data_IF_561636526544
#
_entry.id   IF_561636526544
#
_cell.length_a   1.000
_cell.length_b   1.000
_cell.length_c   1.000
_cell.angle_alpha   90.00
_cell.angle_beta   90.00
_cell.angle_gamma   90.00
#
_symmetry.space_group_name_H-M   'P 1'
#
loop_
_entity.id
_entity.type
_entity.pdbx_description
1 polymer ?
#
# COMPACT_ATOMS: atom_id res chain seq x y z
N UNK A 1 -65.56 -41.28 34.21
CA UNK A 1 -64.36 -41.92 33.75
C UNK A 1 -63.61 -40.48 33.41
N UNK A 2 -62.60 -39.92 33.90
CA UNK A 2 -61.88 -38.77 33.84
C UNK A 2 -60.81 -39.03 33.15
N UNK A 3 -60.28 -38.88 32.25
CA UNK A 3 -58.78 -38.54 31.53
C UNK A 3 -58.27 -37.65 31.54
N UNK A 4 -56.87 -37.74 32.58
CA UNK A 4 -56.22 -36.67 32.94
C UNK A 4 -54.88 -36.74 31.87
N UNK A 5 -55.08 -35.61 30.99
CA UNK A 5 -53.52 -35.40 30.03
C UNK A 5 -52.44 -34.50 31.01
N UNK A 6 -51.93 -35.89 31.16
CA UNK A 6 -50.36 -34.70 31.41
C UNK A 6 -49.31 -34.74 30.79
N UNK A 7 -49.29 -33.26 30.55
CA UNK A 7 -48.13 -31.98 29.96
C UNK A 7 -46.80 -32.27 29.96
N UNK A 8 -46.10 -33.20 29.51
CA UNK A 8 -44.53 -33.43 29.82
C UNK A 8 -43.73 -32.02 29.42
N UNK A 9 -43.44 -30.86 30.25
CA UNK A 9 -42.96 -29.60 29.58
C UNK A 9 -41.67 -30.41 29.52
N UNK A 10 -41.03 -30.51 28.02
CA UNK A 10 -39.47 -30.74 27.97
C UNK A 10 -38.72 -29.23 28.16
N UNK A 11 -38.23 -28.77 28.95
CA UNK A 11 -37.16 -27.81 29.07
C UNK A 11 -36.14 -28.28 28.85
N UNK A 12 -35.73 -27.94 27.40
CA UNK A 12 -34.53 -28.19 26.75
C UNK A 12 -34.06 -27.24 27.16
N UNK A 13 -33.05 -26.66 28.12
CA UNK A 13 -32.05 -26.31 28.76
C UNK A 13 -30.36 -26.77 28.02
N UNK A 14 -30.26 -26.23 26.58
CA UNK A 14 -29.17 -26.59 26.52
C UNK A 14 -28.17 -25.55 26.45
N UNK A 15 -27.40 -25.71 27.86
CA UNK A 15 -26.38 -24.87 28.34
C UNK A 15 -25.07 -25.11 27.25
N UNK A 16 -25.11 -24.14 26.86
CA UNK A 16 -23.97 -24.00 25.65
C UNK A 16 -22.57 -23.72 26.79
N UNK A 17 -22.61 -24.82 26.87
CA UNK A 17 -20.39 -24.61 27.60
C UNK A 17 -19.75 -24.59 26.68
N UNK A 18 -19.88 -24.11 25.87
CA UNK A 18 -19.12 -23.31 24.80
C UNK A 18 -17.94 -22.17 25.70
N UNK A 19 -17.41 -22.10 26.86
CA UNK A 19 -15.97 -21.70 27.18
C UNK A 19 -15.23 -21.19 26.45
N UNK A 20 -15.58 -20.98 24.89
CA UNK A 20 -14.70 -20.20 24.18
C UNK A 20 -13.67 -19.57 24.87
N UNK A 21 -12.52 -19.90 25.37
CA UNK A 21 -11.90 -18.83 26.28
C UNK A 21 -12.12 -17.68 25.71
N UNK A 22 -12.48 -16.71 26.36
CA UNK A 22 -12.60 -15.13 26.18
C UNK A 22 -11.32 -14.22 26.66
N UNK A 23 -10.22 -14.70 25.76
CA UNK A 23 -8.91 -14.47 25.92
C UNK A 23 -9.26 -13.52 24.88
N UNK A 24 -8.79 -11.91 25.35
CA UNK A 24 -8.82 -10.79 24.55
C UNK A 24 -8.28 -10.93 23.44
N UNK A 25 -8.94 -10.78 22.40
CA UNK A 25 -7.98 -10.69 21.06
C UNK A 25 -7.55 -9.20 20.81
N UNK A 26 -5.96 -9.60 20.51
CA UNK A 26 -5.29 -8.52 20.30
C UNK A 26 -5.55 -8.13 18.64
N UNK A 27 -6.45 -7.04 18.84
CA UNK A 27 -6.74 -6.18 17.02
C UNK A 27 -5.37 -5.53 16.97
N UNK A 28 -5.09 -5.93 15.43
CA UNK A 28 -4.09 -5.01 15.05
C UNK A 28 -4.45 -3.57 14.67
N UNK A 29 -4.07 -2.86 14.97
CA UNK A 29 -4.02 -1.36 14.13
C UNK A 29 -3.24 -0.67 13.38
N UNK A 30 -3.40 -0.43 12.68
CA UNK A 30 -2.31 0.47 11.20
C UNK A 30 -2.60 1.70 11.63
N UNK A 31 -1.75 2.86 11.24
CA UNK A 31 -1.78 4.03 12.11
C UNK A 31 -1.96 4.65 10.63
N UNK A 32 -3.28 5.11 10.40
CA UNK A 32 -3.16 5.53 8.69
C UNK A 32 -2.62 7.10 8.33
N UNK A 33 -1.98 7.61 9.61
CA UNK A 33 -0.97 8.57 9.38
C UNK A 33 0.37 8.21 8.89
N UNK A 34 0.67 6.78 9.07
CA UNK A 34 1.79 6.11 8.69
C UNK A 34 1.96 5.96 7.18
N UNK A 35 1.26 6.05 6.40
CA UNK A 35 0.58 5.37 5.28
C UNK A 35 -0.15 6.13 4.24
N UNK A 36 0.45 6.61 3.38
CA UNK A 36 -0.89 7.40 2.38
C UNK A 36 -1.80 6.13 1.52
N UNK A 37 -2.97 7.12 0.92
CA UNK A 37 -3.70 6.13 0.42
C UNK A 37 -3.33 6.31 -1.64
N UNK A 38 -2.67 6.90 -1.44
CA UNK A 38 -2.12 7.48 -2.94
C UNK A 38 -0.27 7.61 -2.68
N UNK A 39 0.24 6.90 -3.34
CA UNK A 39 1.84 7.42 -3.86
C UNK A 39 2.35 7.78 -4.99
N UNK A 40 2.71 8.88 -5.79
CA UNK A 40 3.30 8.67 -6.74
C UNK A 40 4.77 9.48 -7.09
N UNK A 41 5.68 8.38 -7.78
CA UNK A 41 6.70 8.42 -7.92
C UNK A 41 6.95 8.70 -9.17
N UNK A 42 8.53 9.29 -9.63
CA UNK A 42 9.11 8.84 -11.11
C UNK A 42 9.90 7.43 -10.99
N UNK A 43 9.60 7.57 -12.28
CA UNK A 43 10.93 5.88 -12.95
C UNK A 43 12.36 6.39 -12.65
N UNK A 44 12.67 5.10 -12.07
CA UNK A 44 13.99 5.14 -10.95
C UNK A 44 13.80 5.88 -9.79
N UNK A 45 12.55 6.10 -9.36
CA UNK A 45 12.82 6.80 -7.95
C UNK A 45 12.66 5.28 -6.99
N UNK A 46 13.10 5.58 -5.79
CA UNK A 46 12.74 4.64 -4.54
C UNK A 46 11.62 5.24 -3.92
N UNK A 47 10.19 4.71 -3.31
CA UNK A 47 9.92 5.00 -2.65
C UNK A 47 9.88 3.87 -1.02
N UNK A 48 10.06 4.54 0.02
CA UNK A 48 9.94 3.74 1.29
C UNK A 48 8.86 4.05 1.90
N UNK A 49 8.48 2.96 2.85
CA UNK A 49 7.02 3.25 3.80
C UNK A 49 7.46 2.30 5.00
N UNK A 50 7.36 3.28 6.26
CA UNK A 50 7.53 2.46 7.24
C UNK A 50 6.41 2.45 8.31
N UNK A 51 5.57 1.84 8.08
CA UNK A 51 4.51 1.57 8.73
C UNK A 51 4.08 1.67 10.13
N UNK A 52 3.29 2.88 11.01
CA UNK A 52 3.48 2.25 12.25
C UNK A 52 1.91 1.72 13.10
N UNK A 53 2.41 0.33 13.93
CA UNK A 53 1.35 -0.52 13.66
C UNK A 53 1.45 -1.02 15.45
N UNK A 54 0.29 -0.85 16.02
CA UNK A 54 0.52 -1.26 17.03
C UNK A 54 -1.17 -2.32 17.82
N UNK A 55 -0.49 -2.72 19.14
CA UNK A 55 -1.90 -4.14 18.85
C UNK A 55 -2.45 -3.71 20.36
N UNK A 56 -3.90 -3.93 20.38
CA UNK A 56 -4.35 -3.33 21.39
C UNK A 56 -4.40 -3.60 22.93
N UNK A 57 -4.54 -5.26 22.93
CA UNK A 57 -4.11 -6.01 24.20
C UNK A 57 -3.02 -6.09 24.83
N UNK A 58 -2.53 -7.21 23.72
CA UNK A 58 -1.52 -8.13 24.40
C UNK A 58 -0.17 -7.85 23.16
N UNK A 59 0.58 -7.33 23.10
CA UNK A 59 1.81 -7.35 22.57
C UNK A 59 2.39 -9.30 21.42
N UNK A 60 1.99 -9.11 20.16
CA UNK A 60 2.10 -10.78 20.35
C UNK A 60 3.96 -10.59 18.81
N UNK A 61 3.85 -11.50 18.48
CA UNK A 61 5.06 -11.62 17.33
C UNK A 61 4.01 -10.75 16.05
N UNK A 62 4.35 -9.98 14.99
CA UNK A 62 3.29 -9.29 14.17
C UNK A 62 4.78 -9.76 13.13
N UNK A 63 3.93 -10.65 11.78
CA UNK A 63 4.18 -10.48 10.46
C UNK A 63 3.89 -9.37 9.44
N UNK A 64 4.64 -9.25 8.29
CA UNK A 64 4.68 -8.29 7.66
C UNK A 64 4.17 -8.68 6.28
N UNK A 65 3.59 -8.22 4.79
CA UNK A 65 3.56 -8.94 3.71
C UNK A 65 2.94 -7.60 2.99
N UNK A 66 3.86 -7.42 2.18
CA UNK A 66 3.80 -6.50 0.87
C UNK A 66 3.29 -7.06 -0.13
N UNK A 67 2.20 -6.70 -1.15
CA UNK A 67 1.43 -7.36 -2.26
C UNK A 67 1.28 -6.24 -2.98
N UNK A 68 1.56 -6.24 -4.42
CA UNK A 68 1.87 -5.38 -5.81
C UNK A 68 0.51 -6.43 -6.00
N UNK A 69 -0.51 -5.68 -6.91
CA UNK A 69 -1.36 -6.73 -8.26
C UNK A 69 -1.65 -8.04 -7.38
N UNK A 70 -1.61 -8.27 -6.05
CA UNK A 70 -1.86 -9.60 -5.40
C UNK A 70 -0.55 -10.51 -5.60
N UNK A 71 0.04 -9.89 -5.66
CA UNK A 71 1.58 -10.88 -5.82
C UNK A 71 2.14 -10.24 -4.51
N UNK A 72 2.57 -11.59 -4.12
CA UNK A 72 3.80 -11.21 -2.94
C UNK A 72 4.91 -10.45 -3.37
N UNK A 73 5.25 -8.89 -2.68
CA UNK A 73 6.47 -8.48 -2.86
C UNK A 73 7.05 -8.56 -2.25
N UNK A 74 6.91 -8.48 -1.08
CA UNK A 74 8.15 -8.32 0.24
C UNK A 74 7.80 -8.60 1.78
N UNK A 75 7.81 -9.47 2.32
CA UNK A 75 7.68 -9.49 4.40
C UNK A 75 8.61 -9.02 5.23
N UNK A 76 9.14 -7.52 4.88
CA UNK A 76 9.99 -6.83 5.39
C UNK A 76 8.96 -6.01 6.34
N UNK A 77 9.33 -5.21 7.39
CA UNK A 77 8.17 -4.36 7.59
C UNK A 77 8.12 -3.08 7.12
N UNK A 78 9.23 -2.54 6.48
CA UNK A 78 9.54 -1.63 5.66
C UNK A 78 9.28 -1.95 3.84
N UNK A 79 8.28 -1.07 3.33
CA UNK A 79 7.95 -1.42 2.03
C UNK A 79 9.19 -0.19 1.25
N UNK A 80 10.18 -1.05 0.18
CA UNK A 80 10.69 -0.49 -0.09
C UNK A 80 10.47 -0.26 -1.21
N UNK A 81 10.64 -0.04 -2.85
CA UNK A 81 10.16 0.00 -3.76
C UNK A 81 10.75 0.77 -4.83
N UNK A 82 11.46 0.33 -6.07
CA UNK A 82 12.03 1.31 -6.97
C UNK A 82 11.28 1.10 -8.02
N UNK A 83 11.13 2.37 -8.41
CA UNK A 83 10.08 2.72 -9.49
C UNK A 83 10.69 2.17 -10.94
N UNK A 84 10.74 0.85 -11.23
CA UNK A 84 11.54 0.32 -12.94
C UNK A 84 10.30 0.89 -13.92
N UNK A 85 9.21 0.41 -13.81
CA UNK A 85 8.38 0.36 -14.92
C UNK A 85 7.49 1.18 -14.71
N UNK A 86 6.86 2.30 -15.87
CA UNK A 86 5.65 2.88 -15.60
C UNK A 86 4.12 2.24 -15.53
N UNK A 87 3.53 2.96 -14.87
CA UNK A 87 1.99 2.66 -14.54
C UNK A 87 1.38 2.83 -13.50
N UNK A 88 0.67 2.14 -13.15
CA UNK A 88 -0.29 2.50 -11.60
C UNK A 88 -0.55 1.09 -11.05
N UNK A 89 0.00 1.32 -9.80
CA UNK A 89 -0.26 -0.57 -9.23
C UNK A 89 -1.00 -0.36 -7.58
N UNK A 90 -2.45 -1.55 -7.97
CA UNK A 90 -2.98 -1.48 -6.64
C UNK A 90 -1.97 -2.17 -5.92
N UNK A 91 -1.25 -1.88 -4.35
CA UNK A 91 -0.74 -2.31 -3.25
C UNK A 91 -1.51 -2.80 -1.93
N UNK A 92 -1.29 -4.01 -1.39
CA UNK A 92 -1.81 -3.54 0.32
C UNK A 92 -0.19 -3.73 1.26
N UNK A 93 -0.86 -3.52 2.13
CA UNK A 93 -0.16 -3.96 3.36
C UNK A 93 -0.68 -5.37 4.40
N UNK A 94 -0.60 -6.26 4.72
CA UNK A 94 -1.01 -6.99 5.19
C UNK A 94 -0.37 -7.70 6.38
N UNK A 95 -0.38 -7.02 7.59
CA UNK A 95 -0.14 -7.19 8.89
C UNK A 95 -1.08 -8.51 9.64
N UNK A 96 -0.37 -9.43 10.72
CA UNK A 96 -0.76 -10.91 10.96
C UNK A 96 -0.12 -11.00 12.29
N UNK A 97 -1.20 -11.19 13.41
CA UNK A 97 -0.40 -12.00 14.41
C UNK A 97 -1.67 -13.67 14.84
N UNK A 98 -1.23 -14.15 16.02
CA UNK A 98 -1.86 -15.08 16.39
C UNK A 98 -3.27 -15.07 16.21
N UNK A 99 -3.96 -13.83 16.41
CA UNK A 99 -5.36 -13.76 16.68
C UNK A 99 -6.04 -13.48 15.49
N UNK A 100 -5.26 -12.90 13.97
CA UNK A 100 -5.68 -12.69 13.03
C UNK A 100 -5.40 -11.46 12.23
N UNK A 101 -5.42 -10.53 10.87
CA UNK A 101 -4.69 -10.06 10.49
C UNK A 101 -5.73 -8.77 9.87
N UNK A 102 -4.72 -7.49 9.68
CA UNK A 102 -5.40 -6.50 8.89
C UNK A 102 -4.58 -5.86 7.98
N UNK A 103 -5.56 -5.29 7.23
CA UNK A 103 -5.26 -5.22 5.53
C UNK A 103 -5.09 -3.36 5.82
N UNK A 104 -4.64 -3.12 4.97
CA UNK A 104 -4.03 -1.46 4.37
C UNK A 104 -4.06 -1.31 3.11
N UNK A 105 -4.98 -1.21 2.01
CA UNK A 105 -4.80 -0.96 0.46
C UNK A 105 -4.01 0.71 0.20
N UNK A 106 -3.04 0.54 -0.71
CA UNK A 106 -3.12 1.76 -1.44
C UNK A 106 -2.45 1.61 -2.78
N UNK A 107 -2.42 2.80 -3.57
CA UNK A 107 -2.16 3.02 -4.61
C UNK A 107 -0.93 3.63 -4.59
N UNK A 108 0.25 3.00 -6.19
CA UNK A 108 1.17 3.69 -6.24
C UNK A 108 1.51 3.74 -7.58
N UNK A 109 1.55 5.00 -8.15
CA UNK A 109 1.81 5.25 -9.36
C UNK A 109 3.44 5.78 -9.98
N UNK A 110 3.92 5.26 -10.79
CA UNK A 110 4.90 5.09 -11.43
C UNK A 110 4.76 5.87 -12.47
N UNK A 111 5.31 7.45 -12.79
CA UNK A 111 5.13 8.28 -13.45
C UNK A 111 6.72 8.72 -14.17
N UNK A 112 6.10 8.92 -15.70
CA UNK A 112 7.23 9.23 -16.38
C UNK A 112 7.84 10.71 -16.03
N UNK A 113 9.34 10.99 -15.54
CA UNK A 113 9.73 12.11 -15.98
C UNK A 113 9.58 13.21 -16.94
N UNK A 114 8.80 13.06 -17.89
CA UNK A 114 8.92 13.79 -19.54
C UNK A 114 7.38 13.35 -19.82
N UNK A 115 6.38 12.83 -18.36
CA UNK A 115 4.92 12.81 -19.55
C UNK A 115 4.25 14.28 -20.53
N UNK A 116 4.84 15.22 -19.71
CA UNK A 116 4.41 16.90 -20.59
C UNK A 116 5.28 17.51 -20.37
N UNK A 117 5.70 18.14 -21.29
CA UNK A 117 6.67 19.36 -21.35
C UNK A 117 7.00 19.60 -22.78
N UNK A 118 7.92 20.46 -22.74
CA UNK A 118 8.68 21.15 -24.20
C UNK A 118 9.68 20.46 -24.35
N UNK A 119 9.92 19.98 -25.60
CA UNK A 119 11.30 19.18 -26.25
C UNK A 119 11.57 20.78 -27.24
N UNK A 120 13.06 20.78 -26.63
CA UNK A 120 13.75 21.45 -27.70
C UNK A 120 15.35 20.95 -28.67
N UNK A 121 15.13 20.82 -29.50
CA UNK A 121 16.12 20.31 -30.49
C UNK A 121 17.37 21.81 -31.01
N UNK A 122 18.43 21.71 -30.11
CA UNK A 122 19.46 22.94 -30.62
C UNK A 122 20.68 22.01 -31.00
N UNK A 123 21.66 22.94 -31.52
CA UNK A 123 22.64 22.70 -31.66
C UNK A 123 23.73 23.31 -30.84
N UNK A 124 25.16 22.54 -29.61
CA UNK A 124 26.17 23.17 -29.46
C UNK A 124 27.23 23.95 -30.04
N UNK A 125 27.83 24.15 -29.82
CA UNK A 125 28.96 25.09 -30.51
C UNK A 125 29.87 24.40 -31.23
N UNK A 126 29.81 23.14 -31.04
CA UNK A 126 30.74 22.16 -31.84
C UNK A 126 29.88 21.22 -33.11
N UNK A 127 28.42 21.83 -33.28
CA UNK A 127 27.60 21.63 -34.45
C UNK A 127 26.97 20.04 -34.30
N UNK A 128 27.23 19.78 -32.90
CA UNK A 128 26.20 18.62 -32.37
C UNK A 128 24.65 19.02 -31.93
N UNK A 129 23.83 17.79 -32.17
CA UNK A 129 22.59 18.01 -32.23
C UNK A 129 22.06 17.83 -30.40
N UNK A 130 21.81 18.85 -29.47
CA UNK A 130 21.15 18.46 -27.96
C UNK A 130 19.73 18.56 -28.16
N UNK A 131 19.24 17.82 -27.41
CA UNK A 131 17.64 17.54 -26.78
C UNK A 131 17.79 18.21 -25.93
N UNK A 132 17.09 19.34 -25.24
CA UNK A 132 16.14 19.45 -24.07
C UNK A 132 14.91 19.84 -23.67
N UNK A 133 14.57 19.17 -22.46
CA UNK A 133 13.12 18.98 -21.68
C UNK A 133 12.64 20.26 -20.92
N UNK A 134 11.84 20.50 -21.12
CA UNK A 134 11.58 21.32 -19.64
C UNK A 134 10.09 21.05 -19.83
N UNK A 135 9.86 20.11 -18.44
CA UNK A 135 8.45 19.62 -17.56
C UNK A 135 7.77 20.94 -17.28
N UNK A 136 6.27 20.31 -18.03
CA UNK A 136 5.54 21.55 -17.53
C UNK A 136 4.49 20.95 -16.10
N UNK A 137 4.59 21.64 -15.13
CA UNK A 137 3.86 20.77 -13.78
C UNK A 137 2.37 20.79 -13.89
N UNK A 138 1.96 19.48 -13.48
CA UNK A 138 0.76 19.90 -14.07
C UNK A 138 -0.86 20.76 -12.94
N UNK A 139 0.07 21.22 -12.13
CA UNK A 139 -0.30 21.99 -10.98
C UNK A 139 -0.63 23.82 -11.52
N UNK A 140 0.32 24.21 -12.64
CA UNK A 140 0.53 24.84 -13.52
C UNK A 140 1.34 26.05 -12.83
N UNK A 141 2.04 25.57 -11.76
CA UNK A 141 3.33 25.94 -11.05
C UNK A 141 4.61 26.28 -12.60
N UNK A 142 5.65 27.35 -12.14
CA UNK A 142 6.35 28.10 -13.32
C UNK A 142 7.31 26.77 -13.50
N UNK A 143 7.14 26.58 -14.99
CA UNK A 143 8.65 25.57 -15.13
C UNK A 143 9.62 25.77 -14.66
N UNK A 144 10.77 24.64 -13.85
CA UNK A 144 11.91 24.80 -13.37
C UNK A 144 13.23 25.39 -14.01
N UNK A 145 12.88 25.50 -15.31
CA UNK A 145 13.86 25.41 -16.90
C UNK A 145 14.12 24.12 -17.45
N UNK A 146 14.77 23.95 -18.54
CA UNK A 146 15.60 23.20 -19.21
C UNK A 146 16.55 22.03 -18.77
N UNK A 147 15.74 20.62 -19.18
CA UNK A 147 17.31 19.90 -18.63
C UNK A 147 18.02 19.39 -20.02
N UNK A 148 19.11 19.43 -19.79
CA UNK A 148 19.66 19.16 -20.91
C UNK A 148 20.82 17.68 -20.71
N UNK A 149 21.28 17.31 -21.84
CA UNK A 149 22.92 16.05 -21.65
C UNK A 149 22.39 14.96 -21.41
N UNK A 150 23.16 14.02 -21.23
CA UNK A 150 22.63 12.27 -20.84
C UNK A 150 21.52 11.98 -20.08
N UNK A 151 20.83 13.01 -19.86
CA UNK A 151 19.08 12.54 -19.31
C UNK A 151 18.25 12.08 -20.05
N UNK A 152 18.45 12.05 -22.06
CA UNK A 152 17.68 11.48 -22.59
C UNK A 152 18.29 10.39 -23.30
N UNK A 153 19.56 10.00 -22.10
CA UNK A 153 20.27 8.43 -23.25
C UNK A 153 19.36 7.55 -22.50
N UNK A 154 19.16 6.42 -23.82
CA UNK A 154 17.73 5.71 -23.72
C UNK A 154 18.44 4.38 -23.24
N UNK A 155 17.77 4.01 -21.93
CA UNK A 155 18.57 2.24 -21.42
C UNK A 155 17.34 1.23 -22.54
#
# INVERSE_FOLDING_TARGET
MTIALLATSLTSCFEDETTMGTGAISEIVIDSTSIQQVYNINKNETLTISPVVSQTTREKELTYTWEINLETYSHDKEFVYEGKELGSYQCRLIVENSDGKTFFPFELHVNSPYEEGITLISKDAEGNSMLSFMLMPADGSEPTGFMTGDQFSAN
#
